data_IF_453445822265
#
_entry.id   IF_453445822265
#
_cell.length_a   1.000
_cell.length_b   1.000
_cell.length_c   1.000
_cell.angle_alpha   90.00
_cell.angle_beta   90.00
_cell.angle_gamma   90.00
#
_symmetry.space_group_name_H-M   'P 1'
#
loop_
_entity.id
_entity.type
_entity.pdbx_description
1 polymer ?
#
# COMPACT_ATOMS: atom_id res chain seq x y z
N UNK A 1 -7.95 -88.67 3.10
CA UNK A 1 -7.68 -88.58 4.88
C UNK A 1 -6.39 -87.22 4.00
N UNK A 2 -6.71 -86.27 4.11
CA UNK A 2 -5.50 -85.02 3.58
C UNK A 2 -6.05 -83.84 4.31
N UNK A 3 -5.65 -83.76 5.11
CA UNK A 3 -5.07 -82.67 6.29
C UNK A 3 -4.64 -81.62 5.66
N UNK A 4 -5.47 -80.14 5.25
CA UNK A 4 -4.90 -78.87 4.53
C UNK A 4 -4.67 -78.05 5.72
N UNK A 5 -3.32 -77.84 6.20
CA UNK A 5 -2.77 -76.89 6.95
C UNK A 5 -2.92 -75.30 6.65
N UNK A 6 -3.92 -74.98 7.20
CA UNK A 6 -4.38 -73.25 6.74
C UNK A 6 -3.11 -72.33 7.71
N UNK A 7 -2.22 -72.34 6.61
CA UNK A 7 -1.35 -70.94 6.97
C UNK A 7 -1.83 -69.55 7.37
N UNK A 8 -2.32 -69.12 8.43
CA UNK A 8 -2.31 -68.28 8.88
C UNK A 8 -1.22 -66.69 8.73
N UNK A 9 -1.54 -66.40 7.96
CA UNK A 9 -0.31 -64.69 7.44
C UNK A 9 -1.65 -63.62 8.27
N UNK A 10 -0.30 -63.49 9.46
CA UNK A 10 -0.94 -62.32 10.20
C UNK A 10 -0.85 -61.02 9.07
N UNK A 11 -1.77 -59.90 9.21
CA UNK A 11 -1.40 -58.26 8.74
C UNK A 11 -0.77 -57.94 8.99
N UNK A 12 0.65 -57.26 8.42
CA UNK A 12 1.59 -56.90 8.87
C UNK A 12 1.00 -55.20 8.83
N UNK A 13 0.80 -54.48 9.57
CA UNK A 13 0.31 -53.58 10.23
C UNK A 13 0.48 -52.33 8.70
N UNK A 14 -0.55 -51.60 8.12
CA UNK A 14 -0.72 -50.75 7.59
C UNK A 14 0.23 -49.53 8.02
N UNK A 15 1.12 -49.57 7.93
CA UNK A 15 1.51 -47.97 8.48
C UNK A 15 1.43 -47.10 7.55
N UNK A 16 0.44 -46.24 8.68
CA UNK A 16 -0.09 -45.06 8.71
C UNK A 16 1.15 -44.15 7.45
N UNK A 17 0.66 -44.42 6.26
CA UNK A 17 1.23 -43.22 5.09
C UNK A 17 1.06 -41.84 5.33
N UNK A 18 2.13 -41.11 5.87
CA UNK A 18 1.51 -40.15 6.04
C UNK A 18 1.62 -39.08 5.04
N UNK A 19 0.25 -39.06 4.77
CA UNK A 19 0.03 -38.13 3.77
C UNK A 19 0.34 -37.29 3.58
N UNK A 20 1.58 -37.16 2.34
CA UNK A 20 2.02 -35.79 1.87
C UNK A 20 1.07 -34.64 2.24
N UNK A 21 1.71 -33.42 2.16
CA UNK A 21 0.21 -31.98 2.28
C UNK A 21 0.17 -31.78 0.78
N UNK A 22 -1.29 -31.94 0.01
CA UNK A 22 -1.52 -31.38 -1.45
C UNK A 22 -0.82 -30.15 -1.60
N UNK A 23 -0.71 -30.59 -2.63
CA UNK A 23 0.30 -29.11 -3.28
C UNK A 23 -0.72 -27.93 -3.28
N UNK A 24 -2.17 -27.45 -3.09
CA UNK A 24 -2.60 -26.57 -2.63
C UNK A 24 -2.00 -26.30 -1.02
N UNK A 25 -2.37 -26.89 -0.20
CA UNK A 25 -1.67 -26.94 1.18
C UNK A 25 -0.37 -25.94 0.92
N UNK A 26 0.73 -26.75 0.10
CA UNK A 26 2.04 -26.25 0.32
C UNK A 26 1.68 -24.58 -0.57
N UNK A 27 0.94 -24.63 -1.51
CA UNK A 27 0.85 -23.12 -1.46
C UNK A 27 0.25 -21.76 -0.73
N UNK A 28 -1.09 -22.43 -0.05
CA UNK A 28 -1.27 -21.47 1.40
C UNK A 28 -0.21 -21.16 2.11
N UNK A 29 0.58 -22.79 2.46
CA UNK A 29 1.00 -22.64 3.70
C UNK A 29 2.70 -21.67 3.14
N UNK A 30 3.04 -21.38 2.00
CA UNK A 30 4.52 -20.45 1.29
C UNK A 30 3.83 -19.09 1.47
N UNK A 31 2.39 -18.43 0.89
CA UNK A 31 1.85 -17.25 1.04
C UNK A 31 1.49 -16.95 2.74
N UNK A 32 0.84 -17.99 3.52
CA UNK A 32 0.75 -17.93 5.17
C UNK A 32 2.06 -17.51 5.46
N UNK A 33 3.54 -18.22 5.47
CA UNK A 33 4.62 -18.09 6.21
C UNK A 33 5.39 -16.99 5.55
N UNK A 34 4.94 -16.52 4.20
CA UNK A 34 5.82 -14.89 4.09
C UNK A 34 4.50 -13.96 4.51
N UNK A 35 3.28 -13.72 4.95
CA UNK A 35 2.64 -12.90 5.45
C UNK A 35 3.20 -13.07 7.28
N UNK A 36 3.31 -14.41 7.53
CA UNK A 36 3.80 -14.18 9.19
C UNK A 36 4.69 -13.72 9.41
N UNK A 37 5.96 -14.00 8.57
CA UNK A 37 7.11 -13.45 8.49
C UNK A 37 7.34 -12.11 8.73
N UNK A 38 6.50 -11.36 8.10
CA UNK A 38 6.18 -9.84 7.72
C UNK A 38 5.64 -9.20 8.64
N UNK A 39 4.59 -9.55 9.65
CA UNK A 39 3.80 -9.68 11.03
C UNK A 39 5.26 -9.88 12.03
N UNK A 40 5.98 -10.60 12.30
CA UNK A 40 7.06 -10.81 13.22
C UNK A 40 8.17 -9.64 12.85
N UNK A 41 8.43 -9.47 11.67
CA UNK A 41 9.39 -8.48 11.29
C UNK A 41 8.39 -6.98 11.78
N UNK A 42 7.24 -6.82 11.62
CA UNK A 42 6.94 -5.76 12.22
C UNK A 42 5.98 -5.92 13.60
N UNK A 43 5.99 -6.72 14.28
CA UNK A 43 5.26 -6.65 15.92
C UNK A 43 6.68 -6.76 16.67
N UNK A 44 7.69 -7.16 16.15
CA UNK A 44 9.05 -7.18 17.03
C UNK A 44 9.91 -5.81 17.49
N UNK A 45 9.51 -4.65 16.61
CA UNK A 45 9.74 -3.58 17.15
C UNK A 45 9.21 -2.35 17.55
N UNK A 46 9.45 -1.70 18.15
CA UNK A 46 8.61 -0.56 19.05
C UNK A 46 7.98 0.63 17.78
N UNK A 47 7.46 0.74 17.81
CA UNK A 47 6.45 2.26 16.83
C UNK A 47 7.32 3.66 17.45
N UNK A 48 8.05 3.81 16.57
CA UNK A 48 8.56 4.93 16.19
C UNK A 48 8.15 6.30 15.93
N UNK A 49 7.65 7.44 16.29
CA UNK A 49 7.19 8.72 14.72
C UNK A 49 8.56 9.47 14.30
N UNK A 50 8.86 9.28 12.97
CA UNK A 50 9.82 9.11 12.64
C UNK A 50 9.78 10.57 11.56
N UNK A 51 8.36 10.96 11.58
CA UNK A 51 8.08 12.17 10.63
C UNK A 51 6.80 13.00 10.91
N UNK A 52 6.83 14.63 10.85
CA UNK A 52 6.10 14.86 11.11
C UNK A 52 4.05 14.29 10.42
N UNK A 53 4.16 13.77 9.66
CA UNK A 53 3.69 13.20 9.07
C UNK A 53 2.93 12.23 10.02
N UNK A 54 3.72 11.55 10.35
CA UNK A 54 3.24 10.33 11.93
C UNK A 54 2.40 10.90 13.10
N UNK A 55 2.96 12.33 13.50
CA UNK A 55 2.23 12.86 14.53
C UNK A 55 1.04 13.58 13.68
N UNK A 56 1.27 14.28 12.52
CA UNK A 56 -0.24 14.52 11.86
C UNK A 56 -1.47 13.18 11.84
N UNK A 57 -1.08 12.08 11.66
CA UNK A 57 -1.91 11.01 11.04
C UNK A 57 -2.41 10.57 12.68
N UNK A 58 -1.47 10.53 13.41
CA UNK A 58 -1.42 10.50 15.01
C UNK A 58 -2.49 10.86 16.11
N UNK A 59 -2.62 12.45 15.26
CA UNK A 59 -3.28 13.37 16.19
C UNK A 59 -4.67 13.17 15.47
N UNK A 60 -5.17 12.82 14.32
CA UNK A 60 -6.46 13.38 13.65
C UNK A 60 -7.29 11.32 14.10
N UNK A 61 -6.04 10.23 14.29
CA UNK A 61 -6.59 8.93 15.27
C UNK A 61 -7.21 9.46 15.75
N UNK A 62 -7.16 9.76 16.73
CA UNK A 62 -7.23 10.52 18.12
C UNK A 62 -8.29 11.13 18.37
N UNK A 63 -8.66 11.96 17.58
CA UNK A 63 -9.12 12.77 17.36
C UNK A 63 -10.47 12.53 16.95
N UNK A 64 -10.24 11.55 15.90
CA UNK A 64 -11.08 10.96 15.21
C UNK A 64 -11.62 9.61 16.16
N UNK A 65 -11.18 9.07 17.10
CA UNK A 65 -11.56 7.69 18.31
C UNK A 65 -12.40 8.52 18.87
N UNK A 66 -12.79 10.34 18.96
CA UNK A 66 -13.46 10.89 20.10
C UNK A 66 -14.55 11.71 19.17
N UNK A 67 -14.67 11.08 18.22
CA UNK A 67 -15.87 11.60 16.99
C UNK A 67 -15.12 13.03 16.67
N UNK A 68 -14.20 13.54 16.35
CA UNK A 68 -13.96 14.90 15.72
C UNK A 68 -12.38 14.71 14.78
N UNK A 69 -13.31 14.97 14.04
CA UNK A 69 -12.76 15.33 12.40
C UNK A 69 -12.31 16.77 12.66
N UNK A 70 -13.07 17.83 13.79
CA UNK A 70 -12.47 19.10 13.42
C UNK A 70 -12.28 19.30 14.71
N UNK A 71 -11.51 20.05 15.38
CA UNK A 71 -11.55 20.94 16.35
C UNK A 71 -11.61 21.96 17.25
N UNK A 72 -12.05 22.48 18.46
CA UNK A 72 -12.32 23.71 18.40
C UNK A 72 -10.71 24.26 18.82
N UNK A 73 -10.20 25.45 19.33
CA UNK A 73 -9.01 25.52 20.27
C UNK A 73 -8.63 25.25 21.41
N UNK A 74 -9.80 24.79 21.79
CA UNK A 74 -9.45 24.06 23.56
C UNK A 74 -9.04 22.69 23.30
N UNK A 75 -9.38 22.58 22.58
CA UNK A 75 -10.02 20.65 22.17
C UNK A 75 -8.14 20.64 21.27
N UNK A 76 -8.08 21.33 20.60
CA UNK A 76 -6.53 20.91 19.85
C UNK A 76 -5.55 21.83 20.73
N UNK A 77 -5.26 22.53 21.63
CA UNK A 77 -4.33 22.48 22.72
C UNK A 77 -4.39 21.52 23.96
N UNK A 78 -5.19 20.77 24.15
CA UNK A 78 -5.51 19.80 25.10
C UNK A 78 -5.33 18.80 23.97
N UNK A 79 -5.02 18.26 23.48
CA UNK A 79 -4.73 17.33 22.62
C UNK A 79 -3.03 17.33 21.83
N UNK A 80 -2.61 18.74 21.58
CA UNK A 80 -1.02 19.00 21.31
C UNK A 80 -0.79 18.38 22.72
N UNK A 81 -1.07 19.26 23.88
CA UNK A 81 -0.57 19.24 25.43
C UNK A 81 -0.48 17.24 25.57
N UNK A 82 -1.05 16.25 25.57
CA UNK A 82 -1.29 14.78 25.55
C UNK A 82 -0.42 14.40 24.83
N UNK A 83 -0.39 14.97 23.27
CA UNK A 83 0.70 14.01 22.88
C UNK A 83 1.98 14.46 22.59
N UNK A 84 2.12 16.09 22.80
CA UNK A 84 3.21 16.41 23.02
C UNK A 84 3.82 17.19 21.98
N UNK A 85 2.60 17.52 21.31
CA UNK A 85 3.12 18.05 20.06
C UNK A 85 2.15 17.49 18.99
N UNK A 86 1.56 18.54 18.07
CA UNK A 86 1.03 18.11 16.72
C UNK A 86 0.97 19.15 15.76
N UNK A 87 1.26 18.29 14.33
CA UNK A 87 2.05 19.38 13.53
C UNK A 87 0.93 18.88 12.30
N UNK A 88 1.14 19.71 11.12
CA UNK A 88 0.33 19.59 9.93
C UNK A 88 -1.29 19.58 10.30
N UNK A 89 -1.56 20.37 11.48
CA UNK A 89 -2.85 21.08 11.30
C UNK A 89 -3.22 22.28 10.99
N UNK A 90 -4.44 22.90 10.27
CA UNK A 90 -4.53 24.15 9.74
C UNK A 90 -5.95 24.30 10.24
N UNK A 91 -5.44 25.82 10.71
CA UNK A 91 -6.93 26.91 11.13
C UNK A 91 -7.52 27.31 10.43
N UNK A 92 -9.05 26.62 9.97
CA UNK A 92 -10.00 27.10 9.21
C UNK A 92 -10.59 28.42 9.60
N UNK A 93 -11.27 29.00 8.27
CA UNK A 93 -11.86 30.42 8.70
C UNK A 93 -12.68 30.42 9.49
N UNK A 94 -13.66 29.15 9.92
CA UNK A 94 -14.70 28.75 10.73
C UNK A 94 -13.98 29.13 12.56
N UNK A 95 -12.66 29.23 12.48
CA UNK A 95 -12.46 28.91 13.85
C UNK A 95 -12.10 27.48 14.27
N UNK A 96 -12.39 26.74 13.49
CA UNK A 96 -12.01 25.12 13.80
C UNK A 96 -10.46 24.86 13.33
N UNK A 97 -9.63 23.74 13.97
CA UNK A 97 -8.31 22.60 13.30
C UNK A 97 -9.13 22.09 12.67
N UNK A 98 -8.35 21.28 11.33
CA UNK A 98 -8.23 20.16 10.89
C UNK A 98 -6.84 19.98 10.56
N UNK A 99 -6.71 18.75 10.71
CA UNK A 99 -5.15 18.29 9.40
C UNK A 99 -5.49 18.51 8.07
N UNK A 100 -4.46 18.67 7.90
CA UNK A 100 -3.97 19.05 6.00
C UNK A 100 -3.82 17.66 5.33
N UNK A 101 -3.58 16.49 6.13
CA UNK A 101 -3.67 15.48 5.51
C UNK A 101 -5.40 14.95 5.10
N UNK A 102 -5.13 13.85 4.48
CA UNK A 102 -6.28 13.21 3.67
C UNK A 102 -6.84 12.30 4.93
N UNK A 103 -8.41 12.65 5.31
CA UNK A 103 -8.87 11.95 6.63
C UNK A 103 -9.04 10.55 6.03
N UNK A 104 -9.07 9.83 5.16
CA UNK A 104 -9.12 8.48 4.38
C UNK A 104 -8.39 7.54 5.88
N UNK A 105 -7.30 7.45 6.02
CA UNK A 105 -6.35 6.64 6.58
C UNK A 105 -6.44 6.74 8.41
N UNK A 106 -7.03 8.07 9.03
CA UNK A 106 -7.92 7.97 10.26
C UNK A 106 -9.01 7.11 10.70
N UNK A 107 -9.78 7.24 9.49
CA UNK A 107 -11.27 6.36 9.46
C UNK A 107 -10.84 5.09 9.48
N UNK A 108 -9.75 4.44 8.54
CA UNK A 108 -9.11 2.74 8.81
C UNK A 108 -8.86 2.64 10.08
N UNK A 109 -8.10 3.61 10.53
CA UNK A 109 -7.04 3.28 11.90
C UNK A 109 -8.36 3.17 13.33
N UNK A 110 -9.24 4.21 12.87
CA UNK A 110 -10.24 4.46 14.64
C UNK A 110 -10.27 3.01 15.36
N UNK A 111 -10.87 1.81 14.32
CA UNK A 111 -11.72 0.76 15.06
C UNK A 111 -10.13 -0.10 15.75
N UNK A 112 -9.03 -0.12 15.05
CA UNK A 112 -8.09 -0.37 15.56
C UNK A 112 -7.28 0.60 17.01
N UNK A 113 -7.59 1.94 17.12
CA UNK A 113 -6.97 2.50 18.20
C UNK A 113 -8.06 2.57 19.37
N UNK A 114 -9.53 2.36 19.14
CA UNK A 114 -10.48 2.26 19.85
C UNK A 114 -10.11 1.12 20.84
N UNK A 115 -9.61 0.04 20.77
CA UNK A 115 -9.12 -1.19 21.12
C UNK A 115 -7.81 -1.06 21.74
N UNK A 116 -7.11 -0.22 21.58
CA UNK A 116 -5.91 -0.05 22.29
C UNK A 116 -4.62 -0.57 21.13
N UNK A 117 -4.80 -1.64 19.70
CA UNK A 117 -4.11 -1.70 18.98
C UNK A 117 -4.09 -1.50 17.66
N UNK A 118 -4.06 -0.39 17.48
CA UNK A 118 -3.28 0.62 16.43
C UNK A 118 -2.21 -0.19 15.27
N UNK A 119 -1.23 -0.80 16.29
CA UNK A 119 -0.29 -1.86 15.41
C UNK A 119 -0.88 -2.53 14.54
N UNK A 120 -1.86 -3.14 14.61
CA UNK A 120 -2.72 -4.13 14.06
C UNK A 120 -3.35 -3.48 12.50
N UNK A 121 -3.76 -2.09 12.68
CA UNK A 121 -4.26 -1.96 11.39
C UNK A 121 -3.67 -2.35 10.21
N UNK A 122 -2.06 -2.09 9.94
CA UNK A 122 -1.33 -1.87 8.54
C UNK A 122 -1.69 -3.48 8.67
N UNK A 123 -1.40 -4.45 9.54
CA UNK A 123 -1.21 -6.20 9.20
C UNK A 123 -2.37 -6.55 9.01
N UNK A 124 -3.67 -5.49 9.63
CA UNK A 124 -5.07 -6.11 8.88
C UNK A 124 -5.23 -6.30 7.43
N UNK A 125 -5.16 -5.03 7.00
CA UNK A 125 -4.98 -4.19 5.29
C UNK A 125 -3.77 -5.19 4.78
N UNK A 126 -2.81 -5.30 5.57
CA UNK A 126 -1.84 -6.15 4.25
C UNK A 126 -2.55 -7.83 4.28
N UNK A 127 -3.02 -8.16 5.63
CA UNK A 127 -3.83 -9.75 5.35
C UNK A 127 -4.59 -9.85 4.18
N UNK A 128 -5.75 -8.05 3.90
CA UNK A 128 -6.17 -8.50 2.76
C UNK A 128 -5.47 -8.02 1.34
N UNK A 129 -4.56 -7.71 1.79
CA UNK A 129 -3.86 -7.06 0.31
C UNK A 129 -3.02 -8.23 -0.26
N UNK A 130 -2.92 -9.48 0.75
CA UNK A 130 -2.24 -10.83 0.42
C UNK A 130 -3.30 -11.33 -0.01
N UNK A 131 -4.53 -11.29 0.57
CA UNK A 131 -5.89 -12.25 -0.32
C UNK A 131 -6.19 -12.14 -1.50
N UNK A 132 -6.41 -10.81 -1.94
CA UNK A 132 -6.70 -10.10 -3.21
C UNK A 132 -5.20 -10.95 -3.99
N UNK A 133 -3.77 -9.99 -3.62
CA UNK A 133 -2.84 -10.87 -4.85
C UNK A 133 -2.88 -12.48 -4.83
N UNK A 134 -3.23 -13.23 -3.97
CA UNK A 134 -3.45 -14.40 -3.96
C UNK A 134 -4.64 -15.02 -4.77
N UNK A 135 -5.60 -14.81 -4.51
CA UNK A 135 -6.46 -14.97 -5.73
C UNK A 135 -6.42 -14.36 -6.97
N UNK A 136 -6.01 -13.07 -7.40
CA UNK A 136 -6.25 -12.71 -8.86
C UNK A 136 -4.74 -13.28 -9.43
N UNK A 137 -3.28 -13.21 -8.21
CA UNK A 137 -2.46 -13.69 -8.92
C UNK A 137 -2.26 -15.56 -9.03
N UNK A 138 -3.58 -16.09 -8.77
CA UNK A 138 -3.83 -17.34 -8.73
C UNK A 138 -4.00 -17.79 -9.98
N UNK A 139 -5.49 -16.67 -10.04
CA UNK A 139 -6.29 -17.08 -11.00
C UNK A 139 -5.37 -16.43 -12.91
N UNK A 140 -4.50 -15.22 -12.85
CA UNK A 140 -4.11 -15.04 -13.70
C UNK A 140 -3.00 -16.37 -14.29
N UNK A 141 -1.85 -16.50 -13.26
CA UNK A 141 -0.46 -16.99 -13.00
C UNK A 141 -0.68 -18.59 -12.88
N UNK A 142 -1.66 -19.10 -12.82
CA UNK A 142 -1.79 -20.34 -12.21
C UNK A 142 -1.49 -20.51 -10.71
N UNK A 143 -1.19 -22.20 -10.55
CA UNK A 143 -1.29 -22.44 -9.03
C UNK A 143 -0.18 -21.90 -7.92
N UNK A 144 0.79 -21.55 -8.39
CA UNK A 144 1.85 -20.71 -7.82
C UNK A 144 1.89 -19.57 -8.22
N UNK A 145 0.84 -19.03 -8.75
CA UNK A 145 1.45 -17.41 -9.02
C UNK A 145 0.81 -16.63 -7.85
N UNK A 146 -0.32 -17.15 -7.02
CA UNK A 146 -0.74 -16.34 -5.85
C UNK A 146 0.48 -16.25 -4.78
N UNK A 147 1.25 -17.54 -4.48
CA UNK A 147 2.03 -17.34 -3.33
C UNK A 147 3.15 -16.66 -4.06
N UNK A 148 3.82 -16.73 -5.08
CA UNK A 148 4.87 -15.66 -5.66
C UNK A 148 4.47 -14.37 -5.44
N UNK A 149 3.27 -13.84 -5.50
CA UNK A 149 2.84 -12.28 -5.70
C UNK A 149 2.92 -12.15 -4.27
N UNK A 150 2.55 -13.16 -3.24
CA UNK A 150 2.61 -12.71 -1.86
C UNK A 150 3.49 -12.52 -0.86
N UNK A 151 4.47 -13.39 -1.13
CA UNK A 151 5.88 -13.89 -0.78
C UNK A 151 6.49 -12.65 -1.41
N UNK A 152 6.41 -12.12 -2.49
CA UNK A 152 7.35 -11.33 -3.32
C UNK A 152 6.83 -9.79 -2.74
N UNK A 153 5.55 -9.59 -2.19
CA UNK A 153 4.95 -8.48 -1.59
C UNK A 153 5.65 -8.25 -0.10
N UNK A 154 5.35 -9.58 0.62
CA UNK A 154 5.48 -9.03 1.83
C UNK A 154 7.20 -9.30 2.36
N UNK A 155 8.17 -9.49 1.40
CA UNK A 155 9.73 -9.68 1.04
C UNK A 155 10.31 -8.73 1.07
N UNK A 156 9.33 -7.13 0.63
CA UNK A 156 9.66 -5.95 0.18
C UNK A 156 10.41 -5.21 1.50
N UNK A 157 11.46 -4.76 1.41
CA UNK A 157 11.92 -3.81 2.29
C UNK A 157 10.67 -2.58 2.67
N UNK A 158 10.35 -2.25 1.93
CA UNK A 158 8.93 -1.18 2.01
C UNK A 158 7.84 -1.62 2.47
N UNK A 159 7.54 -2.72 2.79
CA UNK A 159 6.46 -3.71 3.13
C UNK A 159 6.25 -3.36 4.63
N UNK A 160 8.39 -3.85 4.82
CA UNK A 160 8.90 -4.12 6.18
C UNK A 160 8.69 -2.46 7.00
N UNK A 161 9.11 -1.63 6.16
CA UNK A 161 9.65 -0.45 6.94
C UNK A 161 8.19 0.35 7.07
N UNK A 162 7.30 0.02 6.44
CA UNK A 162 5.61 0.97 6.56
C UNK A 162 4.71 0.09 6.71
N UNK A 163 5.07 -1.26 7.08
CA UNK A 163 4.03 -1.64 8.01
C UNK A 163 4.02 -1.62 9.00
N UNK A 164 5.46 -1.16 10.05
CA UNK A 164 5.65 -1.01 10.96
C UNK A 164 5.40 0.38 11.69
N UNK A 165 5.25 1.49 10.52
CA UNK A 165 5.05 2.67 10.82
C UNK A 165 3.06 2.73 11.17
N UNK A 166 2.49 2.36 12.15
CA UNK A 166 1.35 2.22 12.21
C UNK A 166 0.49 3.59 12.45
N UNK A 167 1.31 4.75 12.45
CA UNK A 167 0.52 6.08 12.36
C UNK A 167 0.86 6.38 10.69
N UNK A 168 1.34 5.47 9.93
CA UNK A 168 1.45 6.33 8.54
C UNK A 168 0.49 5.26 7.47
N UNK A 169 -0.09 6.08 6.41
CA UNK A 169 -0.77 5.19 5.81
C UNK A 169 -0.45 4.36 4.46
N UNK A 170 0.83 4.43 4.22
CA UNK A 170 1.58 3.91 3.48
C UNK A 170 1.20 2.16 2.88
N UNK A 171 1.46 1.83 4.33
CA UNK A 171 1.24 0.15 3.99
C UNK A 171 0.17 -0.33 3.93
N UNK A 172 -0.79 0.72 4.83
CA UNK A 172 -2.66 0.58 4.69
C UNK A 172 -2.93 0.42 2.86
N UNK A 173 -2.63 1.86 2.40
CA UNK A 173 -2.59 2.11 1.00
C UNK A 173 -2.36 1.78 0.50
N UNK A 174 -0.94 0.93 0.25
CA UNK A 174 -0.64 -0.37 -0.58
C UNK A 174 -1.36 -1.46 -0.70
N UNK A 175 -1.84 -1.41 0.59
CA UNK A 175 -2.79 -3.34 1.07
C UNK A 175 -3.98 -3.07 -0.12
N UNK A 176 -4.71 -2.11 0.45
CA UNK A 176 -6.06 -1.82 -0.33
C UNK A 176 -5.76 -1.97 -1.60
N UNK A 177 -5.13 -1.16 -2.49
CA UNK A 177 -4.41 -1.53 -3.65
C UNK A 177 -4.56 -2.71 -4.12
N UNK A 178 -3.45 -3.30 -2.95
CA UNK A 178 -3.38 -5.04 -3.62
C UNK A 178 -4.66 -5.52 -3.08
N UNK A 179 -5.23 -5.64 -2.52
CA UNK A 179 -6.58 -6.13 -1.96
C UNK A 179 -7.35 -6.15 -3.65
N UNK A 180 -7.73 -4.60 -3.72
CA UNK A 180 -8.40 -4.02 -5.32
C UNK A 180 -8.35 -4.68 -6.45
N UNK A 181 -6.50 -4.96 -6.83
CA UNK A 181 -5.94 -5.43 -7.97
C UNK A 181 -6.17 -6.16 -7.84
N UNK A 182 -6.16 -7.01 -6.98
CA UNK A 182 -6.42 -9.02 -6.90
C UNK A 182 -7.65 -9.54 -7.00
N UNK A 183 -9.03 -8.70 -6.45
CA UNK A 183 -9.97 -9.09 -6.82
C UNK A 183 -10.61 -8.58 -7.96
N UNK A 184 -10.10 -7.37 -8.32
CA UNK A 184 -10.20 -7.01 -9.85
C UNK A 184 -9.44 -8.15 -10.83
N UNK A 185 -8.71 -8.71 -10.54
CA UNK A 185 -8.05 -9.45 -11.43
C UNK A 185 -8.72 -11.01 -11.39
N UNK A 186 -9.53 -11.40 -10.56
CA UNK A 186 -9.81 -12.55 -9.90
C UNK A 186 -11.24 -12.10 -10.82
N UNK A 187 -11.89 -11.15 -10.97
CA UNK A 187 -13.09 -10.75 -11.44
C UNK A 187 -13.40 -10.96 -13.00
N UNK A 188 -11.89 -10.35 -13.08
CA UNK A 188 -11.95 -10.45 -14.75
C UNK A 188 -11.53 -12.02 -15.31
N UNK A 189 -11.00 -12.77 -14.57
CA UNK A 189 -10.68 -13.91 -15.14
C UNK A 189 -11.20 -15.14 -14.73
N UNK A 190 -11.94 -14.94 -13.77
CA UNK A 190 -12.71 -16.44 -13.21
C UNK A 190 -14.44 -16.52 -14.13
N UNK A 191 -14.31 -16.55 -15.21
CA UNK A 191 -15.57 -16.88 -15.95
C UNK A 191 -16.12 -18.00 -15.70
N UNK A 192 -15.62 -19.11 -15.10
CA UNK A 192 -16.29 -20.08 -14.40
C UNK A 192 -17.10 -19.85 -12.76
N UNK A 193 -16.64 -18.54 -12.52
CA UNK A 193 -17.98 -18.31 -11.65
C UNK A 193 -18.80 -17.49 -11.61
N UNK A 194 -19.92 -17.57 -11.14
CA UNK A 194 -21.32 -16.72 -11.26
C UNK A 194 -21.32 -15.13 -11.38
N UNK A 195 -21.83 -14.78 -12.16
CA UNK A 195 -22.30 -13.08 -12.27
C UNK A 195 -22.31 -12.39 -10.79
N UNK A 196 -23.04 -13.14 -9.69
CA UNK A 196 -23.29 -12.43 -8.73
C UNK A 196 -22.16 -12.19 -7.91
N UNK A 197 -21.13 -13.49 -8.07
CA UNK A 197 -19.63 -13.57 -6.94
C UNK A 197 -19.12 -12.65 -7.88
N UNK A 198 -18.93 -12.85 -9.19
CA UNK A 198 -18.32 -11.75 -9.67
C UNK A 198 -18.18 -10.18 -9.28
N UNK A 199 -20.16 -9.85 -9.83
CA UNK A 199 -19.83 -8.22 -9.25
C UNK A 199 -20.16 -8.17 -7.82
N UNK A 200 -20.32 -8.85 -7.03
CA UNK A 200 -19.50 -8.60 -5.31
C UNK A 200 -18.17 -8.45 -5.17
N UNK A 201 -17.21 -9.55 -5.81
CA UNK A 201 -15.94 -9.29 -5.60
C UNK A 201 -15.60 -7.98 -6.69
N UNK A 202 -16.00 -7.60 -7.70
CA UNK A 202 -15.52 -7.05 -8.14
C UNK A 202 -15.78 -5.41 -7.75
N UNK A 203 -16.88 -5.58 -6.97
CA UNK A 203 -17.03 -4.10 -6.17
C UNK A 203 -16.63 -3.71 -4.90
N UNK A 204 -16.12 -5.20 -4.22
CA UNK A 204 -14.92 -4.83 -2.99
C UNK A 204 -13.83 -4.35 -3.50
N UNK A 205 -13.54 -4.99 -5.16
CA UNK A 205 -12.23 -4.52 -5.32
C UNK A 205 -12.29 -2.79 -5.85
N UNK A 206 -13.60 -2.53 -6.06
CA UNK A 206 -13.49 -0.65 -6.42
C UNK A 206 -13.96 -0.02 -5.26
N UNK A 207 -14.41 -0.55 -3.88
CA UNK A 207 -14.66 0.00 -2.56
C UNK A 207 -12.98 -0.12 -2.22
N UNK A 208 -11.84 -1.25 -2.57
CA UNK A 208 -10.79 -1.08 -1.60
C UNK A 208 -9.85 -0.29 -2.11
N UNK A 209 -10.02 -0.34 -4.17
CA UNK A 209 -9.09 1.01 -4.28
C UNK A 209 -9.78 2.31 -4.60
N UNK A 210 -11.40 2.43 -3.82
CA UNK A 210 -11.49 3.96 -3.54
C UNK A 210 -11.34 4.30 -2.13
N UNK A 211 -11.09 3.04 -1.16
CA UNK A 211 -10.37 3.29 0.41
C UNK A 211 -9.28 3.49 -0.05
N UNK A 212 -8.02 3.53 -0.92
CA UNK A 212 -6.80 4.12 -1.13
C UNK A 212 -6.49 5.25 -1.64
N UNK A 213 -7.61 5.82 -2.14
CA UNK A 213 -7.63 6.95 -3.29
C UNK A 213 -8.11 8.09 -1.75
N UNK A 214 -8.93 7.09 -1.09
CA UNK A 214 -9.89 8.62 0.15
C UNK A 214 -7.89 8.77 1.14
N UNK A 215 -7.87 7.76 1.39
CA UNK A 215 -6.39 7.83 1.88
C UNK A 215 -5.04 8.53 1.68
N UNK A 216 -4.88 8.61 -0.03
CA UNK A 216 -4.29 9.32 -0.69
C UNK A 216 -4.77 9.51 -2.30
N UNK A 217 -5.60 10.66 -2.28
CA UNK A 217 -5.90 11.55 -3.75
C UNK A 217 -5.60 11.04 -4.91
N UNK A 218 -4.16 10.85 -4.93
CA UNK A 218 -3.08 10.64 -6.13
C UNK A 218 -3.34 9.19 -6.83
N UNK A 219 -3.57 8.17 -5.59
CA UNK A 219 -4.01 6.83 -6.02
C UNK A 219 -5.05 6.82 -6.90
N UNK A 220 -5.87 8.19 -7.64
CA UNK A 220 -6.97 7.61 -8.31
C UNK A 220 -6.55 7.52 -9.39
N UNK A 221 -5.12 7.63 -9.77
CA UNK A 221 -4.52 6.85 -10.87
C UNK A 221 -4.58 5.65 -11.05
N UNK A 222 -4.31 4.73 -9.94
CA UNK A 222 -4.53 3.39 -10.19
C UNK A 222 -6.28 2.98 -10.05
N UNK A 223 -7.04 3.74 -9.23
CA UNK A 223 -8.26 3.18 -9.95
C UNK A 223 -9.24 3.54 -11.12
N UNK A 224 -8.39 4.88 -11.64
CA UNK A 224 -8.90 5.43 -13.20
C UNK A 224 -8.11 4.10 -14.06
N UNK A 225 -6.85 3.68 -13.91
CA UNK A 225 -6.62 2.60 -14.49
C UNK A 225 -6.90 1.75 -14.43
N UNK A 226 -6.93 1.12 -13.57
CA UNK A 226 -8.05 -0.06 -12.92
C UNK A 226 -9.43 -0.07 -13.99
N UNK A 227 -10.37 0.84 -13.99
CA UNK A 227 -11.70 0.95 -14.09
C UNK A 227 -11.82 1.24 -15.69
N UNK A 228 -10.61 2.01 -16.24
CA UNK A 228 -10.31 1.57 -18.22
C UNK A 228 -10.47 0.70 -18.09
N UNK A 229 -9.25 -0.42 -17.62
CA UNK A 229 -8.89 -1.65 -17.97
C UNK A 229 -10.35 -3.00 -17.75
N UNK A 230 -11.07 -2.68 -16.67
CA UNK A 230 -12.63 -3.02 -16.74
C UNK A 230 -13.21 -2.61 -17.38
N UNK A 231 -13.46 -1.55 -18.19
CA UNK A 231 -14.00 -1.04 -19.39
C UNK A 231 -13.64 -1.89 -20.82
N UNK A 232 -12.58 -1.64 -20.75
CA UNK A 232 -11.79 -1.93 -21.90
C UNK A 232 -12.14 -3.91 -22.39
N UNK A 233 -11.47 -4.59 -21.26
CA UNK A 233 -11.81 -5.90 -21.06
C UNK A 233 -13.21 -6.43 -20.19
N UNK A 234 -14.15 -5.39 -20.31
CA UNK A 234 -15.73 -6.18 -19.41
C UNK A 234 -16.07 -7.35 -20.90
N UNK A 235 -16.13 -7.49 -21.95
CA UNK A 235 -16.79 -7.99 -23.34
C UNK A 235 -16.30 -9.20 -23.34
N UNK A 236 -14.45 -9.14 -23.42
CA UNK A 236 -13.84 -10.28 -23.48
C UNK A 236 -13.89 -10.85 -21.83
N UNK A 237 -13.82 -11.01 -20.96
CA UNK A 237 -14.27 -11.06 -19.90
C UNK A 237 -15.76 -11.59 -19.65
N UNK A 238 -17.10 -11.48 -20.54
CA UNK A 238 -17.84 -12.05 -20.34
C UNK A 238 -18.87 -11.26 -19.25
N UNK A 239 -18.79 -10.10 -18.78
CA UNK A 239 -18.85 -9.60 -17.65
C UNK A 239 -20.33 -8.97 -17.99
N UNK A 240 -21.29 -8.63 -17.13
CA UNK A 240 -22.66 -8.52 -17.41
C UNK A 240 -22.66 -7.15 -17.26
N UNK A 241 -23.27 -6.28 -18.42
CA UNK A 241 -24.02 -4.67 -18.41
C UNK A 241 -23.96 -4.32 -16.93
N UNK A 242 -25.41 -5.17 -16.29
CA UNK A 242 -25.17 -4.48 -15.11
C UNK A 242 -24.22 -4.50 -13.83
N UNK A 243 -22.98 -5.14 -13.61
CA UNK A 243 -22.08 -5.45 -13.10
C UNK A 243 -21.36 -4.05 -13.05
N UNK A 244 -21.13 -3.83 -14.66
CA UNK A 244 -19.99 -2.42 -14.85
C UNK A 244 -21.18 -1.44 -14.31
N UNK A 245 -21.83 -0.91 -14.32
CA UNK A 245 -23.24 -0.15 -14.16
C UNK A 245 -23.19 0.00 -12.57
N UNK A 246 -23.02 -0.97 -11.77
CA UNK A 246 -22.73 -1.00 -10.21
C UNK A 246 -21.43 -0.76 -10.09
N UNK A 247 -20.00 -1.06 -10.81
CA UNK A 247 -18.73 -0.45 -10.47
C UNK A 247 -18.94 1.30 -10.74
N UNK A 248 -19.91 1.40 -11.88
CA UNK A 248 -19.24 2.85 -12.40
C UNK A 248 -19.85 3.51 -11.02
N UNK A 249 -21.07 3.11 -11.03
CA UNK A 249 -21.83 4.38 -9.79
C UNK A 249 -21.43 4.07 -8.93
N UNK A 250 -20.59 3.09 -7.93
CA UNK A 250 -19.35 2.78 -7.14
C UNK A 250 -18.39 4.11 -7.28
N UNK A 251 -17.79 4.23 -8.08
CA UNK A 251 -16.50 5.32 -8.19
C UNK A 251 -17.14 6.79 -8.74
N UNK A 252 -18.52 6.37 -9.04
CA UNK A 252 -19.09 8.33 -9.22
C UNK A 252 -19.76 8.45 -7.53
N UNK A 253 -20.12 7.28 -7.11
CA UNK A 253 -20.94 8.29 -5.61
C UNK A 253 -19.56 8.62 -4.72
N UNK A 254 -18.10 7.45 -4.81
CA UNK A 254 -17.03 7.74 -3.93
C UNK A 254 -16.85 9.53 -4.61
N UNK A 255 -16.52 9.34 -5.64
CA UNK A 255 -15.95 10.83 -5.78
C UNK A 255 -16.81 12.27 -5.49
N UNK A 256 -18.00 12.17 -5.78
CA UNK A 256 -19.02 12.86 -5.33
C UNK A 256 -19.29 13.10 -3.45
N UNK A 257 -18.61 11.64 -3.24
CA UNK A 257 -18.22 11.90 -1.78
C UNK A 257 -17.35 12.41 -1.30
N UNK A 258 -16.11 12.38 -1.81
CA UNK A 258 -14.85 13.03 -1.44
C UNK A 258 -14.92 14.50 -2.25
N UNK A 259 -15.46 14.76 -3.06
CA UNK A 259 -15.93 16.14 -3.25
C UNK A 259 -16.75 17.12 -2.50
N UNK A 260 -17.87 16.59 -1.92
CA UNK A 260 -19.02 17.11 -1.07
C UNK A 260 -18.04 17.20 0.43
N UNK A 261 -17.13 15.94 1.03
CA UNK A 261 -16.14 16.22 1.55
C UNK A 261 -15.42 17.28 2.15
N UNK A 262 -14.63 17.64 0.85
CA UNK A 262 -13.83 18.77 0.72
C UNK A 262 -14.56 20.34 0.57
N UNK A 263 -15.34 20.29 -0.24
CA UNK A 263 -16.27 21.28 -0.25
C UNK A 263 -17.02 22.05 1.66
N UNK A 264 -17.16 20.96 2.38
CA UNK A 264 -17.61 21.30 3.40
C UNK A 264 -16.59 21.54 4.33
N UNK A 265 -15.29 21.11 4.54
CA UNK A 265 -14.37 21.32 5.11
C UNK A 265 -13.63 21.98 5.09
N UNK A 266 -12.93 22.44 3.87
CA UNK A 266 -12.38 22.80 3.27
C UNK A 266 -12.47 23.80 2.09
N UNK A 267 -14.10 24.31 1.57
CA UNK A 267 -14.30 25.34 1.41
C UNK A 267 -14.62 25.33 -0.30
N UNK A 268 -14.22 24.35 -1.02
CA UNK A 268 -14.50 23.74 -2.70
C UNK A 268 -14.20 22.24 -2.92
N UNK A 269 -14.85 22.25 -3.83
CA UNK A 269 -14.79 20.79 -4.51
C UNK A 269 -13.21 20.00 -4.74
N UNK A 270 -12.15 20.93 -4.80
CA UNK A 270 -10.93 20.49 -5.40
C UNK A 270 -9.97 21.33 -3.92
N UNK A 271 -10.47 21.73 -2.95
CA UNK A 271 -9.79 22.46 -2.13
C UNK A 271 -9.29 20.92 -1.21
N UNK A 272 -7.91 20.66 -0.38
CA UNK A 272 -7.68 20.21 0.30
C UNK A 272 -7.31 20.65 1.51
N UNK A 273 -6.59 19.93 3.12
CA UNK A 273 -5.63 20.99 3.91
C UNK A 273 -4.98 21.38 3.63
N UNK A 274 -4.27 21.46 2.66
CA UNK A 274 -2.69 21.81 1.95
C UNK A 274 -2.69 23.40 1.94
N UNK A 275 -1.75 23.75 2.53
CA UNK A 275 -1.67 25.12 2.00
C UNK A 275 -1.35 25.83 0.18
N UNK A 276 -2.10 26.73 -0.10
CA UNK A 276 -1.56 26.97 -1.69
C UNK A 276 -0.20 27.09 -2.07
N UNK A 277 0.24 26.49 -3.33
CA UNK A 277 1.92 25.89 -3.32
C UNK A 277 2.48 25.03 -2.45
N UNK A 278 1.73 24.60 -1.59
CA UNK A 278 2.62 23.12 -0.80
C UNK A 278 2.51 22.49 -1.41
N UNK A 279 1.90 21.72 -2.02
CA UNK A 279 2.48 20.98 -3.01
C UNK A 279 2.33 21.21 -4.54
N UNK A 280 3.29 21.37 -4.97
CA UNK A 280 3.58 21.35 -6.09
C UNK A 280 4.20 20.35 -7.28
N UNK A 281 3.90 20.02 -8.47
CA UNK A 281 3.90 19.43 -9.63
C UNK A 281 5.03 20.24 -10.81
N UNK A 282 6.09 19.87 -11.47
CA UNK A 282 6.81 20.71 -12.19
C UNK A 282 7.63 19.60 -13.04
N UNK A 283 7.53 19.75 -14.29
CA UNK A 283 8.44 18.97 -15.45
C UNK A 283 9.75 19.27 -14.84
N UNK A 284 10.21 20.87 -14.43
CA UNK A 284 11.97 20.76 -14.26
C UNK A 284 12.31 19.89 -12.82
N UNK A 285 11.28 19.41 -11.71
CA UNK A 285 11.58 18.44 -10.79
C UNK A 285 12.06 16.95 -11.41
N UNK A 286 11.13 16.69 -12.81
CA UNK A 286 11.30 15.19 -13.34
C UNK A 286 13.26 14.74 -13.44
N UNK A 287 14.06 15.99 -14.44
CA UNK A 287 15.17 15.08 -14.62
C UNK A 287 15.89 15.22 -13.19
N UNK A 288 16.03 15.73 -12.29
CA UNK A 288 16.57 15.69 -10.99
C UNK A 288 16.14 14.25 -9.62
N UNK A 289 14.82 14.20 -10.33
CA UNK A 289 13.80 13.25 -9.59
C UNK A 289 14.49 11.79 -10.30
N UNK A 290 14.63 11.94 -11.49
CA UNK A 290 15.17 10.42 -12.38
C UNK A 290 16.63 10.31 -12.03
N UNK A 291 17.42 11.32 -11.64
CA UNK A 291 18.53 11.00 -11.37
C UNK A 291 19.04 10.16 -10.04
N UNK A 292 17.87 10.52 -8.59
CA UNK A 292 17.86 9.85 -7.50
C UNK A 292 17.16 8.97 -7.03
N UNK A 293 16.09 9.02 -7.26
CA UNK A 293 14.75 8.42 -7.23
C UNK A 293 14.93 6.77 -7.90
N UNK A 294 15.79 5.91 -8.80
CA UNK A 294 15.60 4.87 -9.01
C UNK A 294 16.63 4.07 -8.28
N UNK A 295 17.51 4.79 -7.68
CA UNK A 295 18.07 3.83 -6.60
C UNK A 295 17.68 4.06 -5.34
N UNK A 296 16.72 4.79 -4.93
CA UNK A 296 16.63 4.63 -3.78
C UNK A 296 14.90 3.58 -3.83
N UNK A 297 14.48 3.43 -5.01
CA UNK A 297 13.31 2.73 -5.61
C UNK A 297 13.69 0.91 -5.82
N UNK A 298 14.91 1.09 -6.00
CA UNK A 298 15.45 -0.71 -6.53
C UNK A 298 16.10 -0.78 -4.56
N UNK A 299 16.29 0.20 -3.95
CA UNK A 299 16.53 -0.17 -2.64
C UNK A 299 15.77 -1.08 -1.88
N UNK A 300 14.84 -0.26 -1.81
CA UNK A 300 13.45 -0.80 -1.05
C UNK A 300 12.70 -1.59 -1.93
N UNK A 301 12.60 -1.36 -3.21
CA UNK A 301 11.66 -2.56 -3.97
C UNK A 301 12.59 -3.17 -4.76
N UNK A 302 13.47 -4.23 -4.63
CA UNK A 302 14.65 -4.50 -5.52
C UNK A 302 13.85 -5.47 -6.44
N UNK A 303 12.68 -6.03 -6.21
CA UNK A 303 11.76 -6.65 -7.74
C UNK A 303 11.05 -5.39 -8.57
N UNK A 304 11.12 -4.57 -8.55
CA UNK A 304 11.08 -3.61 -9.39
C UNK A 304 11.79 -4.11 -11.19
N UNK A 305 13.14 -4.24 -10.55
CA UNK A 305 13.89 -4.53 -12.00
C UNK A 305 12.92 -5.53 -12.80
N UNK A 306 12.67 -7.18 -11.99
CA UNK A 306 12.14 -8.12 -12.55
C UNK A 306 10.44 -7.70 -12.89
N UNK A 307 9.92 -6.44 -12.48
CA UNK A 307 8.84 -6.03 -13.14
C UNK A 307 9.11 -5.15 -13.94
N UNK A 308 10.26 -4.46 -14.13
CA UNK A 308 10.54 -3.39 -15.52
C UNK A 308 11.01 -4.71 -16.96
N UNK A 309 11.79 -5.90 -15.93
CA UNK A 309 11.98 -6.88 -17.01
C UNK A 309 10.76 -8.01 -18.10
N UNK A 310 9.90 -7.73 -17.22
CA UNK A 310 8.70 -8.02 -17.37
C UNK A 310 7.84 -7.07 -18.69
N UNK A 311 7.87 -6.39 -18.23
CA UNK A 311 7.74 -5.06 -19.48
C UNK A 311 8.16 -4.96 -20.78
N UNK A 312 9.42 -5.02 -20.40
CA UNK A 312 10.33 -5.30 -21.63
C UNK A 312 10.34 -6.53 -22.26
N UNK A 313 10.41 -7.92 -21.72
CA UNK A 313 9.79 -9.31 -21.96
C UNK A 313 8.40 -9.22 -23.04
N UNK A 314 7.38 -8.69 -22.58
CA UNK A 314 5.97 -8.71 -23.10
C UNK A 314 6.03 -7.88 -24.44
N UNK A 315 6.48 -6.43 -24.10
CA UNK A 315 7.00 -5.69 -25.63
C UNK A 315 7.76 -6.38 -26.64
N UNK A 316 8.77 -7.19 -25.94
CA UNK A 316 9.50 -8.18 -26.92
C UNK A 316 8.54 -9.30 -27.29
N UNK A 317 8.10 -9.81 -26.91
CA UNK A 317 6.84 -10.60 -27.61
C UNK A 317 5.89 -10.28 -28.35
N UNK A 318 5.18 -8.59 -28.20
CA UNK A 318 4.20 -8.57 -29.19
C UNK A 318 4.81 -7.90 -30.22
N UNK A 319 6.15 -7.80 -30.38
CA UNK A 319 6.88 -6.94 -31.49
C UNK A 319 7.56 -7.96 -32.41
N UNK A 320 7.35 -9.56 -31.98
CA UNK A 320 7.56 -10.68 -32.37
C UNK A 320 6.49 -11.64 -33.43
N UNK A 321 5.26 -10.23 -33.10
CA UNK A 321 3.96 -10.95 -33.63
C UNK A 321 3.68 -11.95 -32.96
N UNK A 322 3.67 -13.05 -31.97
CA UNK A 322 3.17 -14.35 -31.08
C UNK A 322 1.63 -13.69 -30.15
N UNK A 323 0.96 -13.70 -31.26
CA UNK A 323 -0.42 -13.43 -31.01
C UNK A 323 -1.66 -14.34 -30.37
N UNK A 324 -0.97 -15.01 -29.80
CA UNK A 324 -1.96 -16.35 -29.27
C UNK A 324 -2.26 -15.03 -28.15
N UNK A 325 -4.05 -16.02 -27.75
CA UNK A 325 -5.20 -15.28 -27.03
C UNK A 325 -4.29 -15.09 -25.81
N UNK A 326 -3.64 -16.64 -25.09
CA UNK A 326 -2.88 -16.31 -23.69
C UNK A 326 -1.86 -15.27 -23.78
N UNK A 327 -1.10 -15.19 -24.47
CA UNK A 327 -0.32 -13.52 -24.37
C UNK A 327 -0.97 -12.22 -24.72
N UNK A 328 -2.16 -11.81 -25.44
CA UNK A 328 -2.98 -11.17 -25.39
C UNK A 328 -3.41 -11.17 -24.42
N UNK A 329 -3.99 -11.74 -23.39
CA UNK A 329 -4.21 -11.74 -22.01
C UNK A 329 -3.58 -11.21 -21.02
N UNK A 330 -1.79 -12.00 -21.39
CA UNK A 330 -0.91 -11.64 -20.65
C UNK A 330 -0.23 -10.31 -20.77
N UNK A 331 -0.62 -9.45 -22.01
CA UNK A 331 -0.24 -8.34 -22.22
C UNK A 331 -1.49 -7.00 -21.93
N UNK A 332 -2.61 -7.43 -21.35
CA UNK A 332 -3.53 -7.23 -21.48
C UNK A 332 -3.60 -6.61 -19.97
N UNK A 333 -3.43 -7.33 -19.23
CA UNK A 333 -3.21 -7.51 -17.68
C UNK A 333 -1.67 -7.23 -17.36
N UNK A 334 -0.62 -7.44 -17.88
CA UNK A 334 0.74 -6.32 -17.49
C UNK A 334 0.34 -4.65 -18.10
N UNK A 335 -0.43 -4.36 -18.98
CA UNK A 335 -0.67 -3.10 -19.56
C UNK A 335 -0.91 -2.36 -18.32
N UNK A 336 -2.57 -3.34 -17.93
CA UNK A 336 -3.37 -2.48 -16.97
C UNK A 336 -2.77 -1.94 -15.90
N UNK A 337 -1.39 -3.45 -15.06
CA UNK A 337 -0.85 -3.27 -14.07
C UNK A 337 0.45 -2.08 -14.45
N UNK A 338 1.18 -1.93 -15.52
CA UNK A 338 2.02 -0.94 -15.76
C UNK A 338 1.30 0.34 -15.66
N UNK A 339 -0.09 1.05 -16.44
CA UNK A 339 -0.78 2.05 -16.17
C UNK A 339 -0.94 3.04 -15.13
N UNK A 340 -1.41 1.63 -14.00
CA UNK A 340 -1.67 2.42 -12.42
C UNK A 340 -0.11 2.97 -12.05
N UNK A 341 0.95 1.89 -12.21
CA UNK A 341 2.17 2.19 -11.47
C UNK A 341 3.23 2.83 -12.41
N UNK A 342 3.46 3.25 -13.55
CA UNK A 342 3.88 3.69 -14.11
C UNK A 342 3.27 5.36 -14.47
N UNK A 343 1.84 5.60 -13.77
CA UNK A 343 1.05 6.27 -13.51
C UNK A 343 1.43 7.34 -12.19
N UNK A 344 1.52 6.68 -11.22
CA UNK A 344 2.32 6.96 -10.11
C UNK A 344 3.75 7.34 -9.81
N UNK A 345 4.04 6.25 -10.46
CA UNK A 345 5.81 7.04 -10.68
C UNK A 345 6.26 8.25 -11.72
N UNK A 346 5.36 8.49 -12.53
CA UNK A 346 5.13 9.53 -13.64
C UNK A 346 4.86 11.16 -12.59
N UNK A 347 3.92 10.51 -12.09
CA UNK A 347 3.39 11.90 -10.97
C UNK A 347 4.41 12.46 -9.87
N UNK A 348 5.07 11.56 -9.02
CA UNK A 348 5.87 12.02 -8.31
C UNK A 348 7.32 11.98 -9.01
N UNK A 349 7.59 11.65 -9.99
CA UNK A 349 8.96 11.96 -10.85
C UNK A 349 8.66 13.88 -10.74
N UNK A 350 7.56 14.34 -10.90
CA UNK A 350 7.27 15.39 -11.01
C UNK A 350 7.19 16.52 -10.00
N UNK A 351 7.14 15.65 -8.51
CA UNK A 351 7.07 16.53 -7.64
C UNK A 351 8.09 16.92 -7.17
N UNK A 352 8.03 18.40 -6.70
CA UNK A 352 9.20 19.25 -6.01
C UNK A 352 9.24 18.77 -4.95
N UNK A 353 8.67 18.19 -4.10
CA UNK A 353 9.30 18.08 -2.58
C UNK A 353 10.38 16.87 -2.81
N UNK A 354 9.89 15.61 -3.32
CA UNK A 354 10.63 14.72 -3.90
C UNK A 354 12.41 15.41 -4.39
N UNK A 355 12.29 15.90 -4.83
CA UNK A 355 13.61 16.33 -5.92
C UNK A 355 14.52 17.42 -4.67
N UNK A 356 13.92 18.14 -3.39
CA UNK A 356 14.61 18.52 -2.34
C UNK A 356 15.31 17.12 -1.21
N UNK A 357 14.23 16.30 -1.49
CA UNK A 357 14.74 15.31 -0.39
C UNK A 357 15.77 14.46 -0.71
N UNK A 358 15.53 13.88 -2.47
CA UNK A 358 16.03 12.84 -2.76
C UNK A 358 17.53 12.77 -2.55
N UNK A 359 18.19 13.95 -1.95
CA UNK A 359 19.93 13.73 -2.26
C UNK A 359 20.11 13.42 -0.50
N UNK A 360 19.37 13.87 0.45
CA UNK A 360 19.13 13.82 1.90
C UNK A 360 19.65 12.27 2.58
N UNK A 361 19.95 12.39 3.73
CA UNK A 361 20.30 11.13 4.36
C UNK A 361 18.59 10.50 4.88
N UNK A 362 18.25 9.54 5.33
CA UNK A 362 16.74 9.31 5.29
C UNK A 362 16.33 9.16 3.97
N UNK A 363 16.42 9.91 2.66
CA UNK A 363 15.95 9.83 1.39
C UNK A 363 15.20 9.10 1.32
N UNK A 364 15.74 7.73 1.36
CA UNK A 364 15.06 6.25 1.17
C UNK A 364 13.44 5.98 1.62
N UNK A 365 13.54 6.49 2.64
CA UNK A 365 12.28 6.39 3.57
C UNK A 365 11.40 7.36 3.22
N UNK A 366 11.58 8.73 3.05
CA UNK A 366 10.90 10.13 3.11
C UNK A 366 10.26 9.99 1.67
N UNK A 367 10.87 9.28 0.17
CA UNK A 367 10.90 9.61 -0.55
C UNK A 367 10.43 7.90 -1.28
N UNK A 368 10.64 7.17 -0.82
CA UNK A 368 9.58 6.06 -1.35
C UNK A 368 8.28 5.68 -0.78
N UNK A 369 7.94 6.29 0.22
CA UNK A 369 6.82 6.14 0.48
C UNK A 369 5.32 6.30 -0.35
N UNK A 370 5.60 7.55 -1.31
CA UNK A 370 5.43 7.73 -2.75
C UNK A 370 4.50 6.60 -3.94
N UNK A 371 5.97 5.80 -3.73
CA UNK A 371 6.05 4.81 -4.56
C UNK A 371 5.52 3.56 -4.44
N UNK A 372 4.98 3.23 -2.72
CA UNK A 372 4.65 2.11 -1.85
C UNK A 372 3.46 1.71 -2.72
N UNK A 373 2.65 2.42 -3.19
CA UNK A 373 1.21 1.80 -3.54
C UNK A 373 1.78 1.06 -4.94
N UNK A 374 2.46 1.07 -5.77
CA UNK A 374 3.05 0.67 -7.08
C UNK A 374 2.96 -0.67 -6.16
N UNK A 375 3.01 -1.14 -4.92
CA UNK A 375 4.33 -2.61 -5.01
C UNK A 375 3.20 -3.92 -5.20
N UNK A 376 2.12 -3.55 -4.99
CA UNK A 376 1.16 -4.76 -5.66
C UNK A 376 1.15 -4.90 -7.12
N UNK A 377 1.47 -4.01 -8.24
CA UNK A 377 1.91 -4.50 -9.46
C UNK A 377 2.65 -4.91 -9.65
N UNK A 378 4.48 -3.95 -8.72
CA UNK A 378 5.41 -4.93 -9.07
C UNK A 378 5.51 -6.71 -8.27
N UNK A 379 5.06 -6.67 -7.24
CA UNK A 379 4.93 -8.02 -6.98
C UNK A 379 4.06 -9.24 -8.31
N UNK A 380 3.08 -8.71 -8.56
CA UNK A 380 2.47 -9.69 -9.80
C UNK A 380 3.27 -10.03 -11.00
N UNK A 381 3.64 -8.69 -11.12
CA UNK A 381 5.08 -8.74 -12.48
C UNK A 381 6.12 -9.25 -12.25
N UNK A 382 6.59 -8.96 -11.39
CA UNK A 382 7.65 -9.99 -11.01
C UNK A 382 7.41 -11.37 -11.14
N UNK A 383 6.10 -11.82 -9.97
CA UNK A 383 5.68 -13.41 -10.15
C UNK A 383 5.29 -13.82 -11.24
N UNK A 384 4.88 -13.58 -12.45
CA UNK A 384 4.67 -13.41 -13.48
C UNK A 384 6.20 -14.01 -14.75
N UNK A 385 7.02 -13.05 -14.21
CA UNK A 385 8.69 -13.26 -14.90
C UNK A 385 9.02 -14.33 -14.67
N UNK A 386 9.36 -14.51 -13.36
CA UNK A 386 9.89 -15.69 -12.44
C UNK A 386 9.24 -17.11 -13.19
N UNK A 387 8.15 -17.04 -12.85
CA UNK A 387 7.28 -18.49 -13.62
C UNK A 387 7.60 -18.80 -14.94
N UNK A 388 8.18 -17.55 -15.57
CA UNK A 388 8.98 -18.34 -17.06
C UNK A 388 10.40 -19.25 -16.99
N UNK A 389 10.92 -19.30 -16.22
CA UNK A 389 11.86 -19.76 -15.67
C UNK A 389 12.25 -21.54 -14.83
N UNK A 390 12.80 -22.06 -14.77
CA UNK A 390 12.94 -23.13 -14.28
C UNK A 390 12.56 -22.80 -12.76
N UNK A 391 11.65 -23.98 -12.29
CA UNK A 391 11.13 -24.18 -10.62
C UNK A 391 12.17 -23.57 -9.36
N UNK A 392 13.35 -23.78 -9.69
CA UNK A 392 14.60 -23.12 -8.82
C UNK A 392 14.13 -21.84 -8.86
N UNK A 393 14.26 -21.10 -10.19
CA UNK A 393 14.41 -19.55 -10.15
C UNK A 393 13.60 -18.99 -8.95
N UNK A 394 12.34 -19.50 -9.21
CA UNK A 394 11.49 -18.70 -8.15
C UNK A 394 12.20 -18.44 -6.76
N UNK A 395 12.14 -19.57 -6.15
CA UNK A 395 12.77 -19.83 -4.64
C UNK A 395 14.39 -19.13 -4.44
N UNK A 396 15.40 -19.10 -5.67
CA UNK A 396 16.74 -17.99 -5.82
C UNK A 396 16.15 -16.52 -5.79
N UNK A 397 14.80 -16.27 -6.06
CA UNK A 397 14.89 -14.92 -6.37
C UNK A 397 13.46 -14.78 -4.87
N UNK A 398 13.15 -15.12 -4.24
CA UNK A 398 12.59 -15.04 -3.03
C UNK A 398 13.64 -14.98 -2.09
N UNK A 399 15.05 -15.87 -2.42
CA UNK A 399 15.62 -15.77 -1.03
C UNK A 399 16.61 -14.73 -1.14
N UNK A 400 16.76 -14.30 -2.41
CA UNK A 400 17.72 -12.64 -2.52
C UNK A 400 16.54 -11.50 -2.29
N UNK A 401 15.51 -11.87 -2.66
CA UNK A 401 14.44 -10.49 -2.13
C UNK A 401 14.21 -10.19 -0.66
N UNK A 402 14.25 -11.60 0.29
CA UNK A 402 14.17 -11.59 1.29
C UNK A 402 15.24 -10.58 2.14
N UNK A 403 16.89 -11.39 1.58
CA UNK A 403 18.09 -10.80 2.21
C UNK A 403 17.89 -9.39 1.76
N UNK A 404 17.88 -8.79 0.54
CA UNK A 404 17.29 -7.34 0.10
C UNK A 404 16.23 -6.49 0.83
N UNK A 405 15.07 -7.35 1.42
CA UNK A 405 14.33 -6.61 1.80
C UNK A 405 14.98 -6.49 3.51
N UNK A 406 15.22 -7.17 4.27
CA UNK A 406 15.90 -7.35 5.34
C UNK A 406 17.31 -6.42 5.75
N UNK A 407 17.88 -6.45 4.32
CA UNK A 407 19.01 -5.28 4.45
C UNK A 407 18.35 -3.96 3.91
N UNK A 408 17.62 -3.66 3.47
CA UNK A 408 17.48 -2.50 2.94
C UNK A 408 16.37 -1.92 4.20
N UNK A 409 15.88 -2.89 5.37
CA UNK A 409 14.84 -2.59 6.29
C UNK A 409 15.76 -2.15 7.34
N UNK A 410 16.85 -2.60 7.21
CA UNK A 410 17.54 -2.14 8.39
C UNK A 410 18.39 -1.05 8.18
N UNK A 411 18.79 -0.39 6.83
CA UNK A 411 19.20 0.46 6.79
C UNK A 411 17.63 1.78 6.77
N UNK A 412 16.90 1.61 5.89
CA UNK A 412 16.14 2.62 6.10
C UNK A 412 15.21 3.30 7.71
N UNK A 413 15.53 1.63 8.50
CA UNK A 413 15.15 1.82 9.82
C UNK A 413 16.23 2.60 10.68
N UNK A 414 17.27 2.61 10.40
CA UNK A 414 18.40 3.38 10.89
C UNK A 414 18.50 5.10 10.56
N UNK A 415 18.14 5.50 8.79
CA UNK A 415 18.24 6.31 8.50
C UNK A 415 17.04 7.31 9.29
N UNK A 416 15.84 6.63 9.41
CA UNK A 416 15.03 7.21 10.42
C UNK A 416 15.30 7.60 11.87
N UNK A 417 16.13 7.34 11.90
CA UNK A 417 16.81 8.04 13.91
C UNK A 417 17.73 9.48 13.94
N UNK A 418 18.46 9.39 12.28
CA UNK A 418 19.40 10.40 12.06
C UNK A 418 18.85 11.88 11.69
N UNK A 419 17.63 11.75 11.14
CA UNK A 419 17.34 12.71 10.52
C UNK A 419 16.91 13.87 11.05
N UNK A 420 16.73 14.77 10.50
CA UNK A 420 16.04 16.36 10.82
C UNK A 420 14.76 16.23 11.88
N UNK A 421 14.23 15.76 12.87
CA UNK A 421 13.57 15.91 13.91
C UNK A 421 13.66 14.47 14.98
N UNK A 422 14.45 14.05 14.59
CA UNK A 422 14.86 12.59 15.27
C UNK A 422 15.31 13.24 16.82
N UNK A 423 15.98 12.30 17.89
CA UNK A 423 16.21 12.54 19.06
C UNK A 423 17.85 12.78 18.98
N UNK A 424 18.41 13.89 18.66
CA UNK A 424 19.73 14.34 18.28
C UNK A 424 19.77 15.02 16.95
N UNK A 425 19.59 15.21 15.94
CA UNK A 425 18.91 15.88 15.04
C UNK A 425 18.99 17.15 15.10
N UNK A 426 19.16 18.27 14.09
CA UNK A 426 19.13 19.67 14.89
C UNK A 426 17.58 20.31 13.97
N UNK A 427 16.82 20.75 15.01
CA UNK A 427 15.44 20.99 15.08
C UNK A 427 15.14 21.74 13.38
N UNK A 428 14.71 21.64 12.78
CA UNK A 428 14.10 21.35 11.38
C UNK A 428 13.27 22.61 12.31
N UNK A 429 13.49 23.85 12.14
CA UNK A 429 12.19 25.01 12.02
C UNK A 429 11.45 24.68 10.58
N UNK A 430 10.35 24.11 10.58
CA UNK A 430 9.52 24.41 9.71
C UNK A 430 8.90 25.83 9.73
N UNK A 431 9.87 26.74 8.80
CA UNK A 431 9.20 28.26 8.62
C UNK A 431 7.55 27.82 8.16
N UNK A 432 6.91 27.96 8.79
CA UNK A 432 5.62 28.39 9.14
C UNK A 432 5.23 28.68 7.73
N UNK A 433 5.08 28.82 6.75
CA UNK A 433 4.29 29.94 5.16
C UNK A 433 3.21 30.61 5.72
N UNK A 434 3.15 31.43 6.53
CA UNK A 434 2.15 32.03 7.45
C UNK A 434 1.40 32.38 5.64
N UNK A 435 -0.11 32.56 5.90
CA UNK A 435 -0.93 33.45 5.05
C UNK A 435 -0.56 34.81 5.40
N UNK A 436 -0.66 35.42 4.27
CA UNK A 436 -0.11 37.02 4.12
C UNK A 436 -1.69 37.30 4.83
N UNK A 437 -1.48 37.99 6.06
CA UNK A 437 -2.33 38.35 6.67
C UNK A 437 -2.71 37.51 7.78
N UNK A 438 -1.50 36.34 8.61
CA UNK A 438 -1.82 35.78 10.05
C UNK A 438 -0.93 36.52 10.85
N UNK A 439 -0.80 36.97 12.26
CA UNK A 439 -0.63 37.64 13.15
C UNK A 439 0.71 36.45 13.29
N UNK A 440 2.33 37.16 13.68
CA UNK A 440 2.98 36.32 13.69
C UNK A 440 2.83 35.15 15.27
N UNK A 441 2.74 34.11 14.90
CA UNK A 441 2.58 32.93 16.55
C UNK A 441 3.74 33.29 17.31
N UNK A 442 3.11 34.75 18.26
CA UNK A 442 4.17 35.03 19.16
C UNK A 442 4.09 33.62 20.16
N UNK A 443 5.86 33.66 20.47
CA UNK A 443 6.14 32.65 21.65
C UNK A 443 5.49 33.34 22.57
N UNK A 444 4.81 31.57 23.56
CA UNK A 444 4.32 32.47 24.87
C UNK A 444 5.51 33.15 25.71
N UNK A 445 5.26 34.51 26.43
CA UNK A 445 6.66 34.92 27.14
C UNK A 445 6.93 33.77 27.70
N UNK A 446 8.20 33.93 28.19
CA UNK A 446 8.51 32.77 29.72
C UNK A 446 8.15 33.24 30.90
N UNK A 447 7.51 32.19 31.75
CA UNK A 447 7.12 32.51 33.03
C UNK A 447 6.34 30.97 33.67
N UNK A 448 8.03 30.44 33.87
CA UNK A 448 7.48 29.13 34.65
C UNK A 448 6.88 29.83 35.75
N UNK A 449 6.63 29.23 37.06
CA UNK A 449 6.62 29.61 38.31
C UNK A 449 7.79 28.64 38.92
N UNK A 450 8.37 29.26 39.29
CA UNK A 450 9.21 28.45 40.33
C UNK A 450 8.25 28.16 41.76
N UNK A 451 7.94 26.81 41.70
CA UNK A 451 7.77 26.58 43.16
C UNK A 451 9.01 26.71 44.30
N UNK A 452 8.96 27.24 44.76
CA UNK A 452 9.87 26.93 45.94
C UNK A 452 9.01 26.13 47.33
N UNK A 453 10.23 25.69 48.20
CA UNK A 453 9.90 24.37 49.00
C UNK A 453 8.89 24.19 49.76
#
# INVERSE_FOLDING_TARGET
>A
MSESATSGAVPFGEGRRRAWPSAATVEIGVAAAAFVGLCVAVLTRSTQLLEPDDLAYRASIVALTHGHLTLSNAQYQSLSQQLGGIAQWVHLPSGRWISEKNPGYPFFAVPFQAIGALRLAPLFYGALGCIGLWFGGRKWLGRWGGAWAVAFYCSSGAALVFGWRATMPTFTDASLIAAGTGALLWTMLATDASTRRRTLVGLLGFLALEGATFIRYTDVLVLLAALAAVVAGYRAAHLARRSLAWWLGSVAAFGGLVAAFDAIEYGGVTKTGYAAGEITFSLGAVVPNLEHMPRHLVIAMPLLVLALGTLGWTAVQLARGRRSPARRLDAAVTAALAAGWVGIYGLYAAYTWTERMAAGAGATVHVVRFYVPALAAVALLAAWLVQQFPRWVPVAVLAAAITLGLGSYSSMAKAGRGGPGGPGGPAVRFGGGGLPGAPPQGMPPGGAPRLSP
#
